data_IF_266214664153
#
_entry.id   IF_266214664153
#
_cell.length_a   1.000
_cell.length_b   1.000
_cell.length_c   1.000
_cell.angle_alpha   90.00
_cell.angle_beta   90.00
_cell.angle_gamma   90.00
#
_symmetry.space_group_name_H-M   'P 1'
#
loop_
_entity.id
_entity.type
_entity.pdbx_description
1 polymer ?
#
# COMPACT_ATOMS: atom_id res chain seq x y z
N UNK A 1 -59.15 -4.17 -65.22
CA UNK A 1 -58.92 -3.52 -64.27
C UNK A 1 -57.62 -4.78 -63.12
N UNK A 2 -56.76 -4.59 -63.02
CA UNK A 2 -55.41 -4.96 -62.78
C UNK A 2 -54.88 -4.12 -61.24
N UNK A 3 -55.40 -4.83 -60.23
CA UNK A 3 -54.64 -3.83 -58.60
C UNK A 3 -53.85 -4.86 -58.70
N UNK A 4 -52.66 -4.11 -58.48
CA UNK A 4 -50.65 -4.04 -58.15
C UNK A 4 -51.33 -3.75 -56.64
N UNK A 5 -50.76 -5.11 -55.96
CA UNK A 5 -50.22 -4.78 -54.41
C UNK A 5 -49.14 -4.75 -54.20
N UNK A 6 -48.35 -3.57 -54.34
CA UNK A 6 -47.08 -3.35 -53.56
C UNK A 6 -46.63 -4.03 -51.91
N UNK A 7 -46.21 -4.96 -51.50
CA UNK A 7 -45.85 -5.27 -50.52
C UNK A 7 -44.50 -4.66 -50.34
N UNK A 8 -44.30 -3.84 -49.53
CA UNK A 8 -43.01 -3.04 -48.87
C UNK A 8 -42.88 -3.97 -47.94
N UNK A 9 -42.09 -4.65 -48.24
CA UNK A 9 -41.00 -5.43 -47.24
C UNK A 9 -40.13 -4.72 -45.80
N UNK A 10 -40.29 -4.37 -45.07
CA UNK A 10 -39.66 -3.97 -44.05
C UNK A 10 -38.36 -4.65 -43.35
N UNK A 11 -37.34 -3.94 -44.11
CA UNK A 11 -36.26 -4.72 -43.64
C UNK A 11 -35.65 -3.93 -41.99
N UNK A 12 -35.76 -4.68 -40.96
CA UNK A 12 -35.39 -4.52 -39.63
C UNK A 12 -34.12 -4.61 -39.36
N UNK A 13 -33.09 -3.96 -39.83
CA UNK A 13 -31.66 -4.12 -39.83
C UNK A 13 -31.98 -4.24 -38.39
N UNK A 14 -31.81 -5.33 -37.68
CA UNK A 14 -31.05 -5.85 -36.45
C UNK A 14 -29.85 -5.47 -36.28
N UNK A 15 -29.16 -4.34 -35.89
CA UNK A 15 -27.47 -4.05 -35.93
C UNK A 15 -27.53 -4.71 -34.22
N UNK A 16 -27.09 -5.96 -34.38
CA UNK A 16 -26.42 -6.75 -33.32
C UNK A 16 -25.12 -5.85 -32.84
N UNK A 17 -25.12 -5.37 -32.21
CA UNK A 17 -24.08 -4.28 -31.22
C UNK A 17 -23.77 -5.89 -30.53
N UNK A 18 -22.44 -6.63 -31.18
CA UNK A 18 -22.12 -7.27 -31.08
C UNK A 18 -21.29 -6.88 -29.86
N UNK A 19 -21.05 -6.69 -28.50
CA UNK A 19 -20.51 -6.64 -27.15
C UNK A 19 -19.61 -7.14 -27.68
N UNK A 20 -18.19 -7.15 -28.15
CA UNK A 20 -17.15 -7.48 -28.16
C UNK A 20 -16.53 -7.74 -26.88
N UNK A 21 -16.47 -8.42 -26.06
CA UNK A 21 -15.85 -9.27 -25.00
C UNK A 21 -14.68 -7.91 -24.79
N UNK A 22 -14.19 -7.09 -24.37
CA UNK A 22 -13.12 -6.42 -24.45
C UNK A 22 -12.27 -7.21 -23.14
N UNK A 23 -11.27 -7.89 -23.71
CA UNK A 23 -10.09 -8.39 -22.62
C UNK A 23 -10.13 -7.94 -21.29
N UNK A 24 -9.59 -8.35 -20.15
CA UNK A 24 -9.80 -7.71 -18.93
C UNK A 24 -8.82 -6.37 -18.68
N UNK A 25 -9.08 -5.43 -17.90
CA UNK A 25 -8.63 -4.05 -18.34
C UNK A 25 -7.41 -4.05 -18.03
N UNK A 26 -6.56 -3.57 -18.21
CA UNK A 26 -4.80 -3.33 -18.00
C UNK A 26 -4.97 -2.53 -16.89
N UNK A 27 -4.48 -2.94 -15.82
CA UNK A 27 -4.03 -1.93 -14.70
C UNK A 27 -2.91 -1.85 -14.21
N UNK A 28 -1.61 -1.12 -14.09
CA UNK A 28 -0.38 -0.70 -13.27
C UNK A 28 -0.98 -0.48 -12.10
N UNK A 29 -0.26 -0.75 -11.21
CA UNK A 29 -0.12 0.06 -9.47
C UNK A 29 1.29 0.27 -9.20
N UNK A 30 1.89 1.29 -8.24
CA UNK A 30 2.73 1.20 -7.30
C UNK A 30 3.59 0.23 -6.78
N UNK A 31 2.87 -0.28 -5.97
CA UNK A 31 3.09 -1.36 -5.35
C UNK A 31 2.21 -2.89 -4.67
N UNK A 32 2.70 -3.75 -4.32
CA UNK A 32 2.23 -4.91 -4.38
C UNK A 32 0.51 -4.85 -3.62
N UNK A 33 0.69 -4.43 -2.33
CA UNK A 33 -0.48 -4.09 -1.72
C UNK A 33 -1.65 -3.72 -2.56
N UNK A 34 -1.52 -2.66 -3.19
CA UNK A 34 -2.20 -2.37 -3.87
C UNK A 34 -2.79 -2.46 -4.86
N UNK A 35 -1.62 -3.53 -5.63
CA UNK A 35 -2.12 -4.72 -7.07
C UNK A 35 -3.03 -5.61 -6.47
N UNK A 36 -2.82 -5.93 -5.18
CA UNK A 36 -4.05 -7.28 -4.54
C UNK A 36 -5.32 -6.43 -4.16
N UNK A 37 -5.04 -5.20 -4.36
CA UNK A 37 -6.90 -4.43 -3.86
C UNK A 37 -7.34 -4.69 -5.10
N UNK A 38 -6.87 -4.05 -6.08
CA UNK A 38 -7.17 -4.07 -7.70
C UNK A 38 -7.73 -4.96 -8.26
N UNK A 39 -6.88 -6.72 -7.65
CA UNK A 39 -7.29 -7.76 -7.92
C UNK A 39 -8.96 -8.30 -7.05
N UNK A 40 -8.34 -8.12 -5.75
CA UNK A 40 -9.34 -8.37 -5.47
C UNK A 40 -11.51 -7.61 -5.53
N UNK A 41 -10.79 -6.43 -5.94
CA UNK A 41 -12.24 -5.24 -6.40
C UNK A 41 -12.68 -5.69 -8.10
N UNK A 42 -11.75 -6.20 -8.55
CA UNK A 42 -11.93 -6.09 -10.42
C UNK A 42 -12.18 -7.70 -10.71
N UNK A 43 -11.84 -8.70 -10.07
CA UNK A 43 -11.79 -10.20 -10.09
C UNK A 43 -10.83 -10.38 -11.55
N UNK A 44 -11.79 -11.42 -12.39
CA UNK A 44 -11.17 -11.64 -13.52
C UNK A 44 -11.64 -10.69 -14.42
N UNK A 45 -12.15 -9.60 -14.04
CA UNK A 45 -12.07 -8.42 -15.65
C UNK A 45 -11.15 -7.29 -15.27
N UNK A 46 -9.38 -7.91 -14.53
CA UNK A 46 -8.78 -6.96 -14.61
C UNK A 46 -7.71 -7.43 -14.76
N UNK A 47 -6.38 -7.09 -15.30
CA UNK A 47 -4.96 -7.87 -15.49
C UNK A 47 -4.09 -6.77 -14.84
N UNK A 48 -4.07 -6.82 -13.37
CA UNK A 48 -3.26 -6.05 -12.91
C UNK A 48 -2.06 -6.10 -13.16
N UNK A 49 -0.71 -5.26 -13.19
CA UNK A 49 0.71 -5.02 -13.00
C UNK A 49 1.53 -4.20 -11.65
N UNK A 50 2.36 -4.63 -11.32
CA UNK A 50 2.92 -3.87 -10.17
C UNK A 50 4.11 -3.47 -11.31
N UNK A 51 4.80 -1.75 -10.31
CA UNK A 51 6.10 -1.43 -10.57
C UNK A 51 7.03 -1.89 -10.01
N UNK A 52 6.75 -1.50 -8.49
CA UNK A 52 7.93 -2.48 -7.50
C UNK A 52 7.67 -3.48 -7.14
N UNK A 53 8.86 -4.39 -8.03
CA UNK A 53 8.38 -5.92 -7.59
C UNK A 53 8.72 -6.09 -5.90
N UNK A 54 8.69 -7.72 -5.79
CA UNK A 54 8.83 -7.87 -4.65
C UNK A 54 10.25 -8.20 -3.97
N UNK A 55 10.74 -7.49 -2.67
CA UNK A 55 11.59 -7.12 -2.05
C UNK A 55 12.63 -5.82 -2.89
N UNK A 56 12.37 -5.39 -3.51
CA UNK A 56 13.10 -3.94 -3.96
C UNK A 56 12.17 -3.06 -3.04
N UNK A 57 13.32 -1.72 -2.78
CA UNK A 57 12.79 -0.68 -1.89
C UNK A 57 11.47 0.57 -2.49
N UNK A 58 10.58 1.08 -2.73
CA UNK A 58 10.01 1.83 -3.01
C UNK A 58 10.21 3.09 -2.68
N UNK A 59 10.83 3.45 -2.91
CA UNK A 59 11.28 4.94 -1.97
C UNK A 59 12.58 5.52 -2.90
N UNK A 60 13.06 4.59 -2.88
CA UNK A 60 14.44 4.62 -4.16
C UNK A 60 14.06 3.98 -5.87
N UNK A 61 12.98 3.67 -5.89
CA UNK A 61 12.92 2.88 -6.81
C UNK A 61 13.25 3.36 -8.36
N UNK A 62 13.50 2.55 -9.52
CA UNK A 62 13.46 3.40 -10.75
C UNK A 62 12.89 2.24 -11.93
N UNK A 63 11.99 2.71 -12.32
CA UNK A 63 11.46 1.09 -13.06
C UNK A 63 12.30 1.13 -14.68
N UNK A 64 12.18 0.14 -14.47
CA UNK A 64 12.85 -0.65 -16.42
C UNK A 64 12.13 0.01 -17.50
N UNK A 65 13.05 0.18 -18.77
CA UNK A 65 12.16 0.69 -20.08
C UNK A 65 11.01 -0.12 -20.15
N UNK A 66 11.00 -1.78 -19.60
CA UNK A 66 9.86 -2.32 -20.15
C UNK A 66 8.70 -1.92 -19.27
N UNK A 67 8.91 -1.96 -17.86
CA UNK A 67 7.79 -1.22 -17.14
C UNK A 67 7.17 0.05 -17.25
N UNK A 68 7.90 0.97 -18.30
CA UNK A 68 7.44 1.92 -18.92
C UNK A 68 6.57 1.83 -19.87
N UNK A 69 6.87 1.11 -20.60
CA UNK A 69 6.41 0.20 -22.12
C UNK A 69 4.70 -0.16 -21.66
N UNK A 70 5.24 -1.16 -20.37
CA UNK A 70 3.76 -1.75 -20.33
C UNK A 70 2.69 -1.16 -19.22
N UNK A 71 3.35 -0.23 -18.48
CA UNK A 71 2.79 1.24 -18.19
C UNK A 71 1.95 1.82 -19.01
N UNK A 72 2.30 2.28 -20.09
CA UNK A 72 2.19 3.20 -21.33
C UNK A 72 0.49 2.06 -21.97
N UNK A 73 0.86 0.91 -22.00
CA UNK A 73 -0.21 0.36 -22.39
C UNK A 73 -1.63 -0.18 -21.38
N UNK A 74 -1.16 0.28 -20.09
CA UNK A 74 -2.44 -0.09 -19.16
C UNK A 74 -3.34 1.28 -18.98
N UNK A 75 -4.32 0.62 -19.54
CA UNK A 75 -6.08 1.44 -19.26
C UNK A 75 -5.85 2.69 -18.40
N UNK A 76 -5.41 2.32 -17.27
CA UNK A 76 -5.68 2.92 -15.84
C UNK A 76 -4.16 2.78 -14.97
N UNK A 77 -3.92 3.70 -14.62
CA UNK A 77 -2.44 3.32 -13.74
C UNK A 77 -2.80 3.86 -12.21
N UNK A 78 -3.31 3.67 -10.71
CA UNK A 78 -3.51 4.01 -9.69
C UNK A 78 -1.95 4.41 -8.70
N UNK A 79 -2.51 5.50 -8.45
CA UNK A 79 -1.38 6.28 -7.90
C UNK A 79 -0.85 6.26 -6.12
N UNK A 80 -0.18 5.90 -5.48
CA UNK A 80 -0.83 5.81 -4.16
C UNK A 80 0.35 6.82 -3.31
N UNK A 81 0.99 7.42 -4.11
CA UNK A 81 1.98 8.93 -3.41
C UNK A 81 3.06 8.12 -2.87
N UNK A 82 3.80 7.26 -3.93
CA UNK A 82 5.41 7.11 -3.08
C UNK A 82 5.93 8.16 -3.87
N UNK A 83 6.93 8.28 -3.37
CA UNK A 83 8.27 9.51 -4.01
C UNK A 83 8.78 9.20 -5.30
N UNK A 84 8.61 7.62 -5.71
CA UNK A 84 9.10 7.44 -6.76
C UNK A 84 8.12 7.65 -7.78
N UNK A 85 6.81 8.01 -7.38
CA UNK A 85 5.76 8.04 -8.65
C UNK A 85 5.69 9.43 -9.13
N UNK A 86 6.02 10.13 -8.37
CA UNK A 86 6.41 11.63 -9.01
C UNK A 86 7.35 12.00 -10.32
N UNK A 87 8.43 11.43 -10.20
CA UNK A 87 8.98 11.65 -11.02
C UNK A 87 8.66 10.85 -12.83
N UNK A 88 8.15 9.35 -12.79
CA UNK A 88 7.53 8.79 -13.23
C UNK A 88 6.11 9.81 -13.76
N UNK A 89 5.65 9.48 -13.28
CA UNK A 89 3.82 10.13 -13.40
C UNK A 89 4.21 11.58 -14.43
N UNK A 90 5.48 12.68 -13.98
CA UNK A 90 5.35 13.88 -15.01
C UNK A 90 6.21 13.58 -16.32
N UNK A 91 6.88 12.45 -16.33
CA UNK A 91 7.57 11.98 -17.63
C UNK A 91 6.08 10.92 -18.26
N UNK A 92 5.47 10.37 -17.98
CA UNK A 92 4.04 9.85 -18.35
C UNK A 92 3.35 10.73 -19.00
N UNK A 93 2.85 12.17 -18.07
CA UNK A 93 2.24 12.67 -18.70
C UNK A 93 3.06 13.87 -19.56
N UNK A 94 4.12 14.12 -19.62
CA UNK A 94 5.20 14.35 -20.65
C UNK A 94 5.30 13.84 -22.40
N UNK A 95 5.00 12.23 -21.66
CA UNK A 95 5.04 11.76 -23.11
C UNK A 95 3.22 11.51 -24.21
N UNK A 96 2.40 12.46 -23.04
CA UNK A 96 1.03 11.85 -23.94
C UNK A 96 0.61 10.84 -23.92
N UNK A 97 0.67 10.25 -22.79
CA UNK A 97 0.10 8.44 -23.03
C UNK A 97 -1.31 8.38 -22.59
N UNK A 98 -1.80 7.33 -23.24
CA UNK A 98 -3.59 7.72 -23.30
C UNK A 98 -3.42 6.99 -21.76
N UNK A 99 -2.89 6.47 -21.05
CA UNK A 99 -3.24 5.99 -19.32
C UNK A 99 -3.89 6.81 -19.06
N UNK A 100 -5.04 6.40 -18.18
CA UNK A 100 -5.71 7.59 -16.94
C UNK A 100 -4.68 7.12 -15.37
N UNK A 101 -4.51 8.86 -15.45
CA UNK A 101 -3.75 8.27 -13.55
C UNK A 101 -4.22 8.22 -12.92
N UNK A 102 -4.64 7.57 -11.81
CA UNK A 102 -5.97 8.24 -10.80
C UNK A 102 -4.91 8.18 -9.15
N UNK A 103 -5.42 9.05 -8.42
CA UNK A 103 -4.89 9.06 -7.24
C UNK A 103 -5.97 8.14 -6.57
N UNK A 104 -5.30 6.75 -5.74
CA UNK A 104 -5.92 5.62 -5.35
C UNK A 104 -6.43 5.82 -3.56
N UNK A 105 -5.45 7.15 -3.31
CA UNK A 105 -5.44 7.42 -1.64
C UNK A 105 -6.38 8.79 -1.82
N UNK A 106 -7.22 9.40 -2.83
CA UNK A 106 -7.67 10.44 -2.33
C UNK A 106 -8.40 10.19 -1.46
N UNK A 107 -9.07 11.11 -0.28
CA UNK A 107 -9.48 11.79 0.80
C UNK A 107 -8.50 10.92 1.90
N UNK A 108 -7.62 10.03 2.16
CA UNK A 108 -6.69 9.82 2.94
C UNK A 108 -6.06 10.76 3.71
N UNK A 109 -5.95 11.29 4.90
CA UNK A 109 -5.09 12.66 5.31
C UNK A 109 -4.05 11.80 5.67
N UNK A 110 -3.15 12.08 5.02
CA UNK A 110 -1.86 11.88 4.93
C UNK A 110 -1.38 13.06 6.63
N UNK A 111 -0.10 12.20 7.11
CA UNK A 111 0.41 12.87 8.40
C UNK A 111 1.58 12.75 8.33
N UNK A 112 2.75 13.94 8.58
CA UNK A 112 4.12 13.58 9.03
C UNK A 112 4.55 12.49 9.08
N UNK A 113 5.92 12.27 8.29
CA UNK A 113 6.26 11.01 8.96
C UNK A 113 6.54 11.04 10.26
N UNK A 114 7.38 12.50 11.01
CA UNK A 114 7.76 12.28 12.60
C UNK A 114 6.50 11.90 13.40
N UNK A 115 5.29 12.12 13.31
CA UNK A 115 4.21 12.29 13.83
C UNK A 115 4.25 10.94 14.49
N UNK A 116 4.83 9.70 13.15
CA UNK A 116 4.63 8.43 13.99
C UNK A 116 5.95 8.16 14.35
N UNK A 117 6.93 8.95 15.07
CA UNK A 117 8.36 8.38 15.52
C UNK A 117 7.83 8.91 17.13
N UNK A 118 8.21 7.67 17.65
CA UNK A 118 8.30 8.11 19.61
C UNK A 118 9.60 8.87 19.84
N UNK A 119 10.24 9.30 19.06
CA UNK A 119 11.69 10.11 19.02
C UNK A 119 11.95 10.35 17.71
N UNK A 120 11.33 11.88 17.31
CA UNK A 120 11.79 12.46 16.50
C UNK A 120 13.02 13.64 16.82
N UNK A 121 14.10 13.72 16.23
CA UNK A 121 15.38 14.71 16.36
C UNK A 121 15.24 15.86 15.97
N UNK A 122 14.16 16.31 15.54
CA UNK A 122 13.47 17.45 15.04
C UNK A 122 12.81 18.38 16.37
N UNK A 123 13.11 18.29 18.12
CA UNK A 123 12.38 18.78 18.89
C UNK A 123 13.03 20.36 18.88
N UNK A 124 14.24 20.54 18.06
CA UNK A 124 15.12 21.55 18.02
C UNK A 124 15.49 22.46 16.74
N UNK A 125 14.73 21.92 16.21
CA UNK A 125 14.52 22.41 14.24
C UNK A 125 12.91 22.46 13.79
N UNK A 126 12.38 23.75 14.04
CA UNK A 126 10.91 23.60 13.77
C UNK A 126 10.64 23.46 12.12
N UNK A 127 12.10 23.92 11.36
CA UNK A 127 11.54 24.19 10.23
C UNK A 127 12.18 22.95 8.84
N UNK A 128 12.81 21.94 9.38
CA UNK A 128 13.04 20.97 9.01
C UNK A 128 12.13 19.67 8.55
N UNK A 129 10.38 20.05 8.18
CA UNK A 129 9.55 18.81 8.15
C UNK A 129 10.02 17.99 7.04
N UNK A 130 9.81 16.71 7.88
CA UNK A 130 9.94 15.38 7.32
C UNK A 130 8.51 15.18 6.17
N UNK A 131 9.16 14.57 5.10
CA UNK A 131 8.45 14.61 4.26
C UNK A 131 6.34 13.26 4.59
N UNK A 132 5.68 13.95 4.41
CA UNK A 132 4.17 13.31 4.55
C UNK A 132 4.81 11.41 4.25
N UNK A 133 3.88 10.53 5.85
CA UNK A 133 4.39 9.26 5.75
C UNK A 133 3.31 8.75 4.90
N UNK A 134 4.11 8.15 3.52
CA UNK A 134 3.33 7.25 2.58
C UNK A 134 2.76 5.69 2.95
N UNK A 135 3.24 5.61 3.70
CA UNK A 135 2.78 3.90 4.03
C UNK A 135 1.78 4.04 4.46
N UNK A 136 0.29 4.63 3.89
CA UNK A 136 -0.99 4.59 4.32
C UNK A 136 -1.71 3.09 3.96
N UNK A 137 -1.23 2.17 3.22
CA UNK A 137 -2.06 1.05 3.11
C UNK A 137 -1.57 -0.16 4.88
N UNK A 138 -0.95 0.81 5.64
CA UNK A 138 -0.34 -0.07 6.50
C UNK A 138 -2.00 -0.12 7.78
N UNK A 139 -2.75 0.70 7.37
CA UNK A 139 -4.55 0.83 8.13
C UNK A 139 -5.14 0.42 7.41
N UNK A 140 -5.93 -0.67 8.25
CA UNK A 140 -7.20 -0.98 7.58
C UNK A 140 -8.66 0.03 6.92
N UNK A 141 -8.94 1.15 8.06
CA UNK A 141 -9.42 2.05 7.39
C UNK A 141 -9.08 2.56 6.58
N UNK A 142 -7.91 2.67 6.26
CA UNK A 142 -7.11 3.43 4.60
C UNK A 142 -7.06 2.22 3.63
N UNK A 143 -7.06 1.21 4.03
CA UNK A 143 -7.18 0.27 3.11
C UNK A 143 -8.68 -0.17 2.14
N UNK A 144 -9.90 0.32 3.32
CA UNK A 144 -10.96 0.73 2.81
C UNK A 144 -11.50 1.62 1.81
N UNK A 145 -10.81 2.60 2.17
CA UNK A 145 -10.78 3.91 1.13
C UNK A 145 -10.01 3.34 -0.13
N UNK A 146 -9.20 3.01 0.29
CA UNK A 146 -8.31 2.58 -1.39
C UNK A 146 -9.06 1.47 -2.03
N UNK A 147 -9.93 0.86 -1.57
CA UNK A 147 -10.51 -0.18 -1.85
C UNK A 147 -11.58 0.46 -2.74
N UNK A 148 -12.46 1.59 -2.17
CA UNK A 148 -13.41 2.04 -2.76
C UNK A 148 -13.58 2.87 -3.70
N UNK A 149 -12.38 3.54 -3.48
CA UNK A 149 -11.75 4.85 -4.66
C UNK A 149 -11.75 3.76 -6.16
N UNK A 150 -10.56 2.39 -5.69
CA UNK A 150 -10.68 1.61 -7.00
C UNK A 150 -11.75 1.31 -7.37
N UNK A 151 -12.53 0.90 -6.53
CA UNK A 151 -14.07 0.09 -7.06
C UNK A 151 -14.37 1.28 -8.15
N UNK A 152 -14.98 2.59 -7.61
CA UNK A 152 -15.20 4.00 -8.12
C UNK A 152 -14.64 3.91 -9.51
N UNK A 153 -13.52 3.99 -9.67
CA UNK A 153 -12.81 4.35 -10.83
C UNK A 153 -12.44 2.98 -11.55
N UNK A 154 -12.75 1.69 -11.45
CA UNK A 154 -13.42 0.54 -12.42
C UNK A 154 -14.77 0.55 -12.86
N UNK A 155 -15.42 0.70 -11.78
CA UNK A 155 -16.87 1.18 -12.79
C UNK A 155 -17.19 2.34 -13.51
N UNK A 156 -16.09 3.54 -13.45
CA UNK A 156 -16.47 4.25 -14.58
C UNK A 156 -15.48 3.85 -15.71
N UNK A 157 -14.79 2.90 -15.77
CA UNK A 157 -13.91 3.21 -17.07
C UNK A 157 -14.73 1.13 -17.42
N UNK A 158 -15.87 0.55 -16.70
CA UNK A 158 -16.25 -0.54 -17.11
C UNK A 158 -17.42 -0.59 -16.83
N UNK A 159 -18.64 0.35 -16.79
CA UNK A 159 -19.27 0.41 -16.14
C UNK A 159 -20.16 -1.10 -16.36
N UNK A 160 -20.19 -1.80 -17.36
CA UNK A 160 -20.94 -3.08 -18.00
C UNK A 160 -20.75 -4.38 -15.91
N UNK A 161 -19.51 -4.12 -15.61
CA UNK A 161 -19.04 -4.55 -14.45
C UNK A 161 -19.25 -4.44 -13.26
N UNK A 162 -19.64 -2.99 -12.97
CA UNK A 162 -20.13 -1.97 -11.87
C UNK A 162 -20.35 -3.02 -10.71
N UNK A 163 -21.48 -3.74 -11.20
CA UNK A 163 -22.49 -4.27 -9.85
C UNK A 163 -21.34 -5.37 -9.12
N UNK A 164 -20.21 -6.04 -10.12
CA UNK A 164 -19.60 -7.19 -9.58
C UNK A 164 -18.15 -6.14 -8.75
N UNK A 165 -17.80 -5.19 -8.90
CA UNK A 165 -16.78 -4.45 -8.37
C UNK A 165 -17.58 -4.18 -6.84
N UNK A 166 -18.68 -3.12 -7.01
CA UNK A 166 -19.55 -3.20 -5.60
C UNK A 166 -19.34 -4.37 -4.94
N UNK A 167 -19.61 -5.46 -4.99
CA UNK A 167 -20.06 -6.51 -4.59
C UNK A 167 -18.87 -7.01 -3.93
N UNK A 168 -17.71 -6.92 -4.87
CA UNK A 168 -16.37 -7.33 -4.75
C UNK A 168 -15.83 -6.54 -3.31
N UNK A 169 -16.01 -5.00 -3.43
CA UNK A 169 -15.82 -3.76 -2.62
C UNK A 169 -16.47 -4.70 -1.18
N UNK A 170 -17.80 -5.02 -1.09
CA UNK A 170 -18.52 -5.49 0.18
C UNK A 170 -17.39 -6.46 0.87
N UNK A 171 -17.17 -7.96 0.25
CA UNK A 171 -16.46 -8.64 0.41
C UNK A 171 -15.20 -8.66 0.86
N UNK A 172 -14.08 -7.56 0.27
CA UNK A 172 -13.28 -6.93 0.84
C UNK A 172 -13.42 -6.54 2.36
N UNK A 173 -14.41 -5.27 2.39
CA UNK A 173 -14.65 -4.89 3.62
C UNK A 173 -14.74 -5.38 4.67
N UNK A 174 -15.84 -6.51 4.42
CA UNK A 174 -16.05 -7.86 5.45
C UNK A 174 -14.60 -8.32 5.94
N UNK A 175 -14.45 -8.99 5.00
CA UNK A 175 -12.58 -9.25 5.58
C UNK A 175 -11.89 -8.44 6.36
N UNK A 176 -11.74 -7.12 5.99
CA UNK A 176 -10.91 -6.03 6.32
C UNK A 176 -11.22 -5.75 7.55
N UNK A 177 -12.92 -5.66 8.53
CA UNK A 177 -13.16 -5.43 9.29
C UNK A 177 -13.37 -6.65 10.47
N UNK A 178 -13.16 -8.10 9.95
CA UNK A 178 -13.38 -9.44 10.71
C UNK A 178 -11.31 -9.18 10.99
N UNK A 179 -10.59 -8.68 10.33
CA UNK A 179 -9.36 -8.81 10.56
C UNK A 179 -9.11 -7.83 11.33
N UNK A 180 -9.29 -6.38 11.31
CA UNK A 180 -9.64 -5.16 12.08
C UNK A 180 -9.83 -5.87 13.91
N UNK A 181 -10.83 -6.45 13.91
CA UNK A 181 -11.11 -6.86 15.18
C UNK A 181 -10.39 -8.11 15.65
N UNK A 182 -10.04 -8.84 15.07
CA UNK A 182 -8.96 -9.82 15.46
C UNK A 182 -7.34 -8.98 16.07
N UNK A 183 -7.03 -7.72 15.06
CA UNK A 183 -5.77 -7.12 15.39
C UNK A 183 -6.08 -6.58 16.72
N UNK A 184 -7.33 -5.86 16.34
CA UNK A 184 -7.12 -4.99 17.95
C UNK A 184 -7.32 -5.93 19.13
N UNK A 185 -8.32 -6.63 19.19
CA UNK A 185 -8.16 -7.87 20.18
C UNK A 185 -6.63 -8.72 20.64
N UNK A 186 -5.78 -8.67 19.72
CA UNK A 186 -4.66 -9.27 20.41
C UNK A 186 -3.78 -8.07 20.33
N UNK A 187 -3.80 -6.82 19.92
CA UNK A 187 -2.86 -5.51 20.71
C UNK A 187 -3.29 -5.29 21.46
N UNK A 188 -4.61 -4.97 21.89
CA UNK A 188 -5.03 -4.53 23.02
C UNK A 188 -4.77 -4.27 24.52
N UNK A 189 -4.12 -5.32 24.92
CA UNK A 189 -3.77 -5.41 26.36
C UNK A 189 -2.08 -4.94 26.02
N UNK A 190 -1.30 -4.70 25.06
CA UNK A 190 -0.12 -4.15 25.00
C UNK A 190 -0.48 -2.24 24.77
N UNK A 191 -1.36 -1.69 24.22
CA UNK A 191 -1.49 -0.36 24.42
C UNK A 191 -0.76 0.49 25.08
N UNK A 192 -0.08 1.73 24.48
CA UNK A 192 1.35 2.11 25.04
C UNK A 192 2.44 1.63 24.69
N UNK A 193 2.49 0.29 24.04
CA UNK A 193 3.57 -0.07 23.68
C UNK A 193 4.38 -0.41 22.83
N UNK A 194 5.84 -0.18 22.47
CA UNK A 194 6.55 0.23 21.55
C UNK A 194 7.56 -0.62 20.87
N UNK A 195 6.94 -0.48 19.61
CA UNK A 195 7.72 -1.49 18.54
C UNK A 195 9.28 -0.90 18.09
N UNK A 196 10.54 -1.60 17.76
CA UNK A 196 11.55 -0.74 17.35
C UNK A 196 11.88 -1.46 15.67
N UNK A 197 11.28 -1.03 14.92
CA UNK A 197 11.71 -0.75 13.50
C UNK A 197 13.12 -0.26 12.85
N UNK A 198 13.39 -0.54 11.95
CA UNK A 198 14.81 -0.13 11.18
C UNK A 198 14.44 0.91 10.47
N UNK A 199 13.32 0.49 9.16
CA UNK A 199 12.66 1.76 8.75
C UNK A 199 11.41 2.30 9.29
N UNK A 200 10.67 3.27 9.10
CA UNK A 200 9.32 3.65 10.13
C UNK A 200 8.16 3.88 9.23
N UNK A 201 8.22 2.48 8.51
CA UNK A 201 7.04 2.07 7.55
C UNK A 201 5.46 1.70 8.35
N UNK A 202 5.61 1.71 9.50
CA UNK A 202 4.56 1.13 10.42
C UNK A 202 3.18 2.01 11.46
N UNK A 203 4.38 3.53 11.14
CA UNK A 203 2.90 4.60 11.52
C UNK A 203 1.37 5.02 11.80
N UNK A 204 0.99 3.98 10.42
CA UNK A 204 -0.40 3.77 10.70
C UNK A 204 -1.02 2.72 11.12
N UNK A 205 -0.08 2.07 11.24
CA UNK A 205 -0.31 0.54 11.62
C UNK A 205 -0.10 0.65 13.28
N UNK A 206 0.68 1.20 13.43
CA UNK A 206 0.71 1.57 15.65
C UNK A 206 -0.08 3.05 15.58
N UNK A 207 -0.81 3.47 15.18
CA UNK A 207 -1.69 4.38 15.34
C UNK A 207 -2.57 3.74 15.84
N UNK A 208 -3.22 3.16 14.90
CA UNK A 208 -4.73 2.01 14.83
C UNK A 208 -5.33 1.18 16.19
N UNK A 209 -3.97 1.03 16.58
CA UNK A 209 -3.97 0.22 17.74
C UNK A 209 -3.10 0.13 18.78
N UNK A 210 -3.13 2.25 18.95
CA UNK A 210 -2.43 2.09 20.29
C UNK A 210 -1.01 1.98 20.67
N UNK A 211 0.09 1.61 19.76
CA UNK A 211 1.39 1.41 19.76
C UNK A 211 2.22 2.45 19.83
N UNK A 212 3.21 2.53 19.67
CA UNK A 212 4.14 3.26 19.44
C UNK A 212 5.45 3.02 18.34
N UNK A 213 5.89 3.73 17.26
CA UNK A 213 7.37 3.12 16.91
C UNK A 213 8.40 3.93 17.13
N UNK A 214 9.48 3.24 17.08
CA UNK A 214 11.27 3.70 16.70
C UNK A 214 11.93 3.33 16.19
N UNK A 215 12.33 4.43 15.54
CA UNK A 215 13.25 3.94 13.84
C UNK A 215 14.61 4.11 14.44
N UNK A 216 14.76 3.01 13.43
CA UNK A 216 16.70 3.35 13.54
C UNK A 216 17.06 3.95 12.74
N UNK A 217 16.31 4.21 11.14
CA UNK A 217 16.70 5.15 9.98
C UNK A 217 15.69 5.93 9.81
N UNK A 218 16.25 7.56 9.46
CA UNK A 218 14.93 8.10 9.32
C UNK A 218 15.23 8.90 7.85
N UNK A 219 14.38 8.77 6.56
CA UNK A 219 14.59 9.26 5.27
C UNK A 219 15.48 8.66 4.36
N UNK A 220 15.76 7.40 4.74
CA UNK A 220 16.76 6.83 3.66
C UNK A 220 18.42 7.01 3.94
N UNK A 221 18.68 7.30 5.40
CA UNK A 221 19.83 7.77 5.82
C UNK A 221 20.08 6.66 6.56
N UNK A 222 21.58 6.18 6.68
CA UNK A 222 22.16 5.09 7.43
C UNK A 222 22.69 6.23 8.92
N UNK A 223 21.97 5.58 9.82
CA UNK A 223 21.94 6.43 11.48
C UNK A 223 23.82 6.41 11.74
N UNK A 224 24.26 7.97 11.76
CA UNK A 224 25.71 8.16 12.66
C UNK A 224 25.68 7.10 13.79
N UNK A 225 26.98 7.04 14.19
CA UNK A 225 27.54 6.44 15.53
C UNK A 225 26.22 6.58 16.84
N UNK A 226 26.46 7.74 16.73
CA UNK A 226 25.35 8.84 18.05
C UNK A 226 24.10 8.65 17.94
N UNK A 227 23.46 8.21 16.99
CA UNK A 227 21.90 7.98 16.59
C UNK A 227 22.01 7.16 17.15
N UNK A 228 22.95 5.72 16.63
CA UNK A 228 22.66 4.39 17.17
C UNK A 228 23.11 4.04 18.78
N UNK A 229 23.66 5.11 19.35
CA UNK A 229 24.08 4.91 20.91
C UNK A 229 22.54 5.02 21.59
N UNK A 230 22.03 6.39 20.92
CA UNK A 230 20.56 6.93 21.56
C UNK A 230 19.83 5.73 21.31
N UNK A 231 19.30 5.29 20.11
CA UNK A 231 18.80 4.24 20.09
C UNK A 231 18.77 2.79 20.95
N UNK A 232 20.05 2.79 20.91
CA UNK A 232 20.57 1.71 21.48
C UNK A 232 19.85 2.17 23.50
N UNK A 233 19.99 3.18 24.05
CA UNK A 233 19.48 3.53 25.19
C UNK A 233 18.29 3.60 25.54
N UNK A 234 17.40 4.03 24.14
CA UNK A 234 15.93 4.03 24.22
C UNK A 234 15.07 2.48 24.07
N UNK A 235 16.24 1.69 23.60
CA UNK A 235 15.99 0.80 23.10
C UNK A 235 16.03 -0.36 24.66
N UNK A 236 17.26 -0.39 25.23
CA UNK A 236 17.39 -0.61 26.81
C UNK A 236 16.21 -0.23 27.61
N UNK A 237 15.99 1.35 27.20
CA UNK A 237 14.90 1.55 28.66
C UNK A 237 13.52 1.11 28.35
N UNK A 238 12.78 0.44 27.01
CA UNK A 238 11.94 -0.37 27.20
C UNK A 238 11.90 -1.88 26.90
N UNK A 239 12.87 -2.28 27.33
CA UNK A 239 13.28 -3.18 27.16
C UNK A 239 12.67 -4.14 26.11
N UNK A 240 13.62 -3.55 25.06
CA UNK A 240 13.51 -4.07 23.57
C UNK A 240 14.30 -5.18 23.13
N UNK A 241 14.02 -6.73 23.18
CA UNK A 241 14.58 -7.83 22.56
C UNK A 241 14.52 -7.50 20.96
N UNK A 242 13.48 -6.88 20.77
CA UNK A 242 13.35 -7.26 19.00
C UNK A 242 13.58 -6.43 18.38
N UNK A 243 14.58 -5.69 17.29
CA UNK A 243 14.46 -5.00 15.85
C UNK A 243 13.69 -5.47 15.04
N UNK A 244 12.79 -4.77 14.44
CA UNK A 244 12.48 -5.57 12.90
C UNK A 244 12.51 -4.97 11.83
N UNK A 245 13.26 -5.75 10.81
CA UNK A 245 13.69 -5.32 9.20
C UNK A 245 12.40 -5.31 8.60
N UNK A 246 12.77 -4.65 7.64
CA UNK A 246 11.98 -4.94 6.33
C UNK A 246 12.47 -5.44 5.42
N UNK A 247 12.39 -6.70 4.75
CA UNK A 247 13.19 -7.74 3.72
C UNK A 247 13.88 -6.79 3.17
N UNK A 248 13.76 -5.31 2.49
CA UNK A 248 13.94 -4.27 1.11
C UNK A 248 15.17 -3.63 1.68
N UNK A 249 15.88 -3.93 2.96
CA UNK A 249 16.60 -3.30 3.31
C UNK A 249 17.89 -3.87 4.22
N UNK A 250 18.91 -3.19 4.03
CA UNK A 250 20.20 -4.44 4.85
C UNK A 250 20.40 -4.34 5.90
N UNK A 251 20.28 -5.42 6.87
CA UNK A 251 20.11 -5.71 8.17
C UNK A 251 21.37 -5.43 8.96
N UNK A 252 22.41 -5.20 8.08
CA UNK A 252 23.96 -5.00 9.05
C UNK A 252 23.68 -3.84 10.87
N UNK A 253 23.10 -2.64 10.02
CA UNK A 253 23.01 -1.97 10.94
C UNK A 253 21.75 -2.32 12.56
N UNK A 254 20.59 -2.87 12.09
CA UNK A 254 20.01 -3.27 12.87
C UNK A 254 20.71 -4.11 13.69
N UNK A 255 21.19 -5.45 13.14
CA UNK A 255 22.19 -6.79 14.16
C UNK A 255 23.07 -6.04 14.72
N UNK A 256 23.60 -4.96 14.31
CA UNK A 256 24.95 -4.30 15.61
C UNK A 256 23.96 -3.94 16.50
N UNK A 257 22.78 -3.36 16.58
CA UNK A 257 21.84 -2.88 17.74
C UNK A 257 21.58 -3.76 18.35
N UNK A 258 20.73 -4.62 17.62
CA UNK A 258 19.87 -5.82 18.16
C UNK A 258 21.32 -6.82 19.15
N UNK A 259 22.53 -6.90 18.42
CA UNK A 259 23.52 -7.20 19.45
C UNK A 259 24.04 -6.33 20.59
N UNK A 260 24.02 -5.16 20.48
CA UNK A 260 24.03 -4.43 21.47
C UNK A 260 23.16 -4.31 22.67
N UNK A 261 21.98 -5.00 22.36
CA UNK A 261 20.93 -4.96 23.95
C UNK A 261 20.41 -6.09 23.84
N UNK A 262 21.39 -7.11 23.73
CA UNK A 262 21.22 -8.65 23.69
C UNK A 262 19.46 -9.38 23.21
N UNK A 263 19.65 -9.09 22.14
CA UNK A 263 18.38 -8.74 21.34
C UNK A 263 18.31 -9.92 19.78
N UNK A 264 17.44 -9.59 19.37
CA UNK A 264 17.80 -10.02 17.95
C UNK A 264 16.68 -9.43 16.84
N UNK A 265 16.94 -9.73 15.24
CA UNK A 265 16.64 -8.83 14.14
C UNK A 265 14.95 -9.97 14.01
N UNK A 266 14.07 -9.32 13.30
CA UNK A 266 13.18 -10.48 12.90
C UNK A 266 12.66 -9.49 11.91
N UNK A 267 12.23 -10.26 10.93
CA UNK A 267 11.39 -9.72 9.64
C UNK A 267 9.96 -9.54 9.69
N UNK A 268 9.87 -7.83 8.86
CA UNK A 268 8.62 -7.67 8.50
C UNK A 268 8.20 -6.90 7.98
N UNK A 269 7.76 -7.74 6.35
CA UNK A 269 7.27 -7.30 5.33
C UNK A 269 6.20 -5.70 5.56
N UNK A 270 6.40 -4.89 5.28
CA UNK A 270 5.18 -3.68 4.92
C UNK A 270 4.63 -3.92 3.47
N UNK A 271 5.25 -4.40 2.67
CA UNK A 271 4.98 -4.73 1.16
C UNK A 271 4.40 -6.23 0.58
N UNK A 272 3.74 -6.91 1.66
CA UNK A 272 3.39 -8.54 1.82
C UNK A 272 2.30 -7.70 0.22
N UNK A 273 2.48 -9.36 -0.45
CA UNK A 273 1.74 -9.27 -1.78
C UNK A 273 0.09 -9.64 -1.10
N UNK A 274 -0.53 -10.21 -0.22
CA UNK A 274 -1.66 -10.39 0.23
C UNK A 274 -1.70 -9.46 1.76
N UNK A 275 -2.27 -8.00 1.32
CA UNK A 275 -2.01 -7.11 2.40
C UNK A 275 -2.77 -7.47 3.85
N UNK A 276 -3.28 -8.59 3.67
CA UNK A 276 -4.69 -9.09 5.04
C UNK A 276 -3.96 -9.56 5.52
N UNK A 277 -3.29 -10.84 5.01
CA UNK A 277 -2.18 -11.78 5.55
C UNK A 277 -1.40 -11.16 5.76
N UNK A 278 -0.52 -9.97 5.30
CA UNK A 278 0.88 -9.01 5.55
C UNK A 278 0.51 -8.51 7.13
N UNK A 279 -0.67 -7.70 7.21
CA UNK A 279 -1.00 -7.15 8.36
C UNK A 279 -1.16 -8.37 9.60
N UNK A 280 -2.18 -9.43 9.07
CA UNK A 280 -2.00 -9.97 10.11
C UNK A 280 -1.06 -10.52 10.70
N UNK A 281 0.50 -11.17 10.15
CA UNK A 281 1.63 -11.25 10.62
C UNK A 281 2.32 -10.25 11.15
N UNK A 282 2.09 -9.25 10.93
CA UNK A 282 2.83 -7.96 11.27
C UNK A 282 2.60 -8.16 13.03
N UNK A 283 0.88 -8.07 13.30
CA UNK A 283 0.22 -8.20 14.20
C UNK A 283 1.06 -9.09 15.49
N UNK A 284 0.85 -10.40 14.68
CA UNK A 284 1.39 -11.93 15.25
C UNK A 284 3.02 -11.49 15.66
N UNK A 285 3.51 -10.79 14.99
CA UNK A 285 5.04 -10.74 15.55
C UNK A 285 5.21 -9.35 16.65
N UNK A 286 4.61 -8.39 16.52
CA UNK A 286 4.30 -7.50 17.33
C UNK A 286 3.53 -7.76 18.63
N UNK A 287 2.70 -8.87 18.47
CA UNK A 287 2.26 -9.36 19.85
C UNK A 287 3.18 -10.40 20.12
N UNK A 288 3.63 -11.34 19.62
CA UNK A 288 4.84 -12.11 20.36
C UNK A 288 6.16 -11.23 20.85
N UNK A 289 6.22 -10.29 20.38
CA UNK A 289 7.92 -9.36 20.56
C UNK A 289 7.21 -8.56 22.19
N UNK A 290 5.93 -8.08 22.22
CA UNK A 290 5.40 -7.41 23.35
C UNK A 290 5.38 -8.44 24.15
N UNK A 291 5.13 -9.28 24.64
CA UNK A 291 4.70 -10.57 25.42
C UNK A 291 6.28 -11.00 26.13
N UNK A 292 7.23 -10.91 25.40
CA UNK A 292 8.30 -11.59 25.54
C UNK A 292 9.16 -10.47 26.48
N UNK A 293 8.83 -9.26 26.75
CA UNK A 293 9.17 -8.20 27.92
C UNK A 293 8.98 -8.36 29.26
N UNK A 294 7.46 -8.76 29.06
CA UNK A 294 6.65 -9.44 30.76
C UNK A 294 6.92 -10.39 31.02
#
# INVERSE_FOLDING_TARGET
MRVLFSMAALFYLLTANTLRAEGPLRIMTGIPPQKYIVEQIGGDKVKASVLVTPGKDPHMYEPTPRQIMDLSNARIYFEIGMPFEKAILDKIRQMGLKTKIIDSAEGIKRVPMEKHLLFSEHDDDPDETTGLDPHIWLSISNLKKLASNICAALSEADPANGKLYKSNLEKFNAKADALNEKISKALKPFKGGVIFVFHPAFGYFTEAYGLKQAAVEIEGKTPSPREIEKLIKKARKYNAKIIFVQPQFDSKSADAIAKAIGGTVVPLDPLAKNVFEGLEKIAEKIEASLKSRK
#
